data_IF_049246151421
#
_entry.id   IF_049246151421
#
_cell.length_a   1.000
_cell.length_b   1.000
_cell.length_c   1.000
_cell.angle_alpha   90.00
_cell.angle_beta   90.00
_cell.angle_gamma   90.00
#
_symmetry.space_group_name_H-M   'P 1'
#
loop_
_entity.id
_entity.type
_entity.pdbx_description
1 polymer ?
#
# COMPACT_ATOMS: atom_id res chain seq x y z
N UNK A 1 -9.15 -9.67 -7.61
CA UNK A 1 -8.89 -8.13 -7.11
C UNK A 1 -7.77 -7.50 -7.93
N UNK A 2 -7.58 -5.95 -7.97
CA UNK A 2 -6.44 -5.01 -7.76
C UNK A 2 -6.38 -4.33 -6.81
N UNK A 3 -5.26 -4.15 -6.70
CA UNK A 3 -4.70 -3.45 -5.35
C UNK A 3 -3.54 -2.77 -5.61
N UNK A 4 -3.14 -1.48 -5.19
CA UNK A 4 -1.77 -1.18 -5.79
C UNK A 4 -1.03 -1.09 -4.14
N UNK A 5 0.27 -0.95 -4.34
CA UNK A 5 1.49 -0.83 -3.01
C UNK A 5 2.45 -0.10 -3.28
N UNK A 6 3.16 0.44 -2.19
CA UNK A 6 4.33 0.76 -2.53
C UNK A 6 5.30 -0.39 -2.21
N UNK A 7 6.62 -0.51 -2.46
CA UNK A 7 7.68 -1.01 -2.52
C UNK A 7 9.25 -0.61 -2.45
N UNK A 8 9.97 -1.14 -1.61
CA UNK A 8 11.23 -0.38 -2.71
C UNK A 8 12.10 -1.31 -3.63
N UNK A 9 12.21 -0.31 -4.74
CA UNK A 9 12.60 -0.67 -5.98
C UNK A 9 13.80 -2.18 -6.07
N UNK A 10 14.57 -2.14 -4.67
CA UNK A 10 15.74 -3.44 -4.78
C UNK A 10 14.36 -4.69 -4.43
N UNK A 11 13.34 -4.93 -4.28
CA UNK A 11 12.33 -5.78 -3.50
C UNK A 11 12.09 -6.06 -4.77
N UNK A 12 12.38 -7.53 -5.51
CA UNK A 12 12.17 -8.35 -6.74
C UNK A 12 10.37 -8.36 -6.86
N UNK A 13 9.86 -8.26 -7.78
CA UNK A 13 8.28 -8.13 -8.17
C UNK A 13 8.20 -9.75 -8.80
N UNK A 14 8.98 -10.94 -8.77
CA UNK A 14 9.04 -11.86 -8.69
C UNK A 14 8.72 -12.81 -7.30
N UNK A 15 9.03 -12.31 -6.26
CA UNK A 15 8.85 -12.38 -4.86
C UNK A 15 7.53 -12.17 -4.24
N UNK A 16 6.61 -11.15 -5.10
CA UNK A 16 4.94 -11.14 -4.85
C UNK A 16 4.62 -12.03 -5.32
N UNK A 17 5.36 -12.68 -6.45
CA UNK A 17 4.60 -13.98 -7.24
C UNK A 17 4.40 -15.27 -6.49
N UNK A 18 5.42 -15.55 -5.64
CA UNK A 18 6.11 -16.40 -5.21
C UNK A 18 5.25 -16.65 -3.85
N UNK A 19 4.33 -17.70 -3.15
CA UNK A 19 3.87 -18.07 -2.63
C UNK A 19 4.18 -18.32 -1.21
N UNK A 20 5.20 -18.98 -0.94
CA UNK A 20 6.13 -18.91 0.51
C UNK A 20 6.46 -17.22 0.48
N UNK A 21 6.50 -16.43 -0.22
CA UNK A 21 6.76 -14.95 -0.05
C UNK A 21 5.56 -14.05 0.14
N UNK A 22 4.49 -14.45 0.03
CA UNK A 22 3.33 -13.43 0.29
C UNK A 22 2.80 -13.82 1.65
N UNK A 23 3.30 -13.08 1.91
CA UNK A 23 3.16 -12.11 3.55
C UNK A 23 3.04 -10.59 3.50
N UNK A 24 2.15 -10.43 4.85
CA UNK A 24 2.69 -8.65 5.05
C UNK A 24 3.03 -8.76 6.26
N UNK A 25 4.20 -7.90 6.64
CA UNK A 25 4.71 -8.02 8.33
C UNK A 25 4.30 -6.32 9.07
N UNK A 26 3.99 -6.66 9.98
CA UNK A 26 3.64 -5.09 11.03
C UNK A 26 4.79 -4.25 10.77
N UNK A 27 4.67 -2.96 10.93
CA UNK A 27 5.84 -2.35 10.82
C UNK A 27 6.51 -1.86 12.40
N UNK A 28 7.80 -1.92 12.68
CA UNK A 28 7.83 -1.40 13.85
C UNK A 28 8.06 -3.02 15.09
N UNK A 29 7.94 -2.64 16.55
CA UNK A 29 8.60 -3.42 17.57
C UNK A 29 6.79 -4.47 17.41
N UNK A 30 6.28 -4.76 16.71
CA UNK A 30 5.15 -5.41 16.83
C UNK A 30 5.24 -6.79 16.70
N UNK A 31 4.38 -7.64 17.03
CA UNK A 31 4.69 -9.11 17.35
C UNK A 31 4.04 -9.89 16.39
N UNK A 32 5.31 -11.28 16.29
CA UNK A 32 5.49 -12.07 15.24
C UNK A 32 3.82 -12.84 14.81
N UNK A 33 2.87 -12.57 15.65
CA UNK A 33 1.37 -13.03 16.00
C UNK A 33 0.58 -12.04 15.09
N UNK A 34 1.09 -10.86 14.67
CA UNK A 34 0.27 -10.19 13.50
C UNK A 34 0.82 -10.13 12.24
N UNK A 35 1.35 -11.51 12.13
CA UNK A 35 1.97 -11.49 10.64
C UNK A 35 0.54 -12.53 9.50
N UNK A 36 0.54 -11.51 8.66
CA UNK A 36 -0.78 -11.54 7.88
C UNK A 36 -0.18 -12.58 6.68
N UNK A 37 -1.43 -13.19 6.42
CA UNK A 37 -0.58 -14.44 4.93
C UNK A 37 -1.43 -13.40 3.84
N UNK A 38 -1.03 -13.23 2.93
CA UNK A 38 -1.25 -12.38 1.82
C UNK A 38 -0.60 -10.80 1.53
N UNK A 39 -0.33 -10.50 0.48
CA UNK A 39 0.37 -8.78 0.40
C UNK A 39 -0.62 -7.83 0.08
N UNK A 40 -0.39 -6.89 1.04
CA UNK A 40 -0.69 -5.80 1.37
C UNK A 40 -0.59 -4.69 0.10
N UNK A 41 -2.06 -4.22 0.06
CA UNK A 41 -1.94 -3.12 -0.44
C UNK A 41 -3.40 -2.28 -0.37
N UNK A 42 -3.85 -1.14 -1.69
CA UNK A 42 -5.03 -0.60 -1.15
C UNK A 42 -5.55 -0.98 -2.85
N UNK A 43 -7.08 -0.58 -2.72
CA UNK A 43 -7.85 -1.22 -4.17
C UNK A 43 -8.15 0.45 -5.20
N UNK A 44 -7.90 1.48 -4.62
CA UNK A 44 -7.81 2.66 -5.86
C UNK A 44 -5.88 3.38 -5.31
N UNK A 45 -5.71 3.52 -6.06
CA UNK A 45 -4.36 4.98 -5.85
C UNK A 45 -4.64 6.07 -5.11
N UNK A 46 -6.02 6.53 -4.79
CA UNK A 46 -6.56 7.68 -3.62
C UNK A 46 -6.27 6.95 -2.18
N UNK A 47 -7.04 5.53 -2.42
CA UNK A 47 -6.68 5.43 -1.37
C UNK A 47 -5.42 4.56 -0.59
N UNK A 48 -4.50 4.25 -1.95
CA UNK A 48 -2.85 4.08 -1.12
C UNK A 48 -2.37 5.38 -0.98
N UNK A 49 -2.66 6.65 -1.24
CA UNK A 49 -2.07 7.71 -1.47
C UNK A 49 -2.43 8.57 0.15
N UNK A 50 -3.57 8.09 0.76
CA UNK A 50 -4.03 8.76 1.76
C UNK A 50 -3.24 7.54 3.22
N UNK A 51 -3.48 6.59 2.49
CA UNK A 51 -2.95 5.38 3.36
C UNK A 51 -1.15 5.53 3.63
N UNK A 52 -0.75 5.61 2.78
CA UNK A 52 0.88 5.70 2.37
C UNK A 52 1.38 7.44 3.47
N UNK A 53 0.25 8.54 3.54
CA UNK A 53 0.73 9.76 4.64
C UNK A 53 0.22 9.09 5.69
N UNK A 54 -0.62 8.78 6.39
CA UNK A 54 -1.03 8.35 7.62
C UNK A 54 0.14 7.36 8.22
N UNK A 55 0.26 5.92 7.17
CA UNK A 55 1.35 5.17 8.06
C UNK A 55 2.67 4.98 7.86
N UNK A 56 2.89 5.65 6.98
CA UNK A 56 4.33 5.89 5.60
C UNK A 56 4.73 4.36 5.97
N UNK A 57 6.12 4.01 5.14
CA UNK A 57 6.70 2.64 4.75
C UNK A 57 8.06 2.81 4.45
N UNK A 58 8.75 1.77 4.93
CA UNK A 58 10.06 1.50 4.69
C UNK A 58 10.44 1.10 3.35
N UNK A 59 10.58 2.64 2.13
CA UNK A 59 11.45 2.20 0.98
C UNK A 59 12.32 3.45 0.92
N UNK A 60 13.54 2.57 0.39
CA UNK A 60 14.42 4.00 0.12
C UNK A 60 14.62 4.81 -1.39
N UNK A 61 14.03 3.60 -2.40
CA UNK A 61 13.74 4.33 -3.67
C UNK A 61 12.19 3.32 -3.75
N UNK A 62 11.34 4.14 -3.04
CA UNK A 62 9.81 3.37 -3.68
C UNK A 62 9.31 3.47 -4.91
N UNK A 63 8.23 2.54 -5.41
CA UNK A 63 7.99 2.73 -6.92
C UNK A 63 6.77 1.94 -6.52
N UNK A 64 5.69 2.34 -7.59
CA UNK A 64 4.39 2.04 -7.22
C UNK A 64 3.97 0.63 -8.04
N UNK A 65 3.61 -0.09 -7.57
CA UNK A 65 3.09 -1.86 -7.83
C UNK A 65 1.77 -1.96 -8.04
N UNK A 66 1.11 -1.96 -9.03
CA UNK A 66 -0.16 -2.90 -9.41
C UNK A 66 -0.10 -4.02 -8.84
N UNK A 67 -0.76 -4.85 -8.07
CA UNK A 67 -0.81 -6.12 -7.81
C UNK A 67 -2.66 -7.07 -8.05
N UNK A 68 -2.70 -7.99 -8.57
CA UNK A 68 -3.40 -8.71 -9.16
C UNK A 68 -3.82 -10.31 -8.63
N UNK A 69 -4.73 -10.52 -8.02
CA UNK A 69 -4.90 -11.60 -7.36
C UNK A 69 -6.30 -12.33 -6.65
N UNK A 70 -6.61 -13.31 -6.11
CA UNK A 70 -7.24 -13.87 -4.94
C UNK A 70 -7.46 -12.94 -3.81
N UNK A 71 -8.34 -12.36 -3.12
CA UNK A 71 -8.30 -11.90 -1.62
C UNK A 71 -7.57 -13.11 -0.82
N UNK A 72 -7.34 -12.43 0.34
CA UNK A 72 -6.86 -13.44 1.35
C UNK A 72 -7.85 -13.51 2.50
N UNK A 73 -8.09 -14.44 3.46
CA UNK A 73 -9.06 -15.01 4.21
C UNK A 73 -8.17 -13.89 5.69
N UNK A 74 -7.26 -13.70 5.77
CA UNK A 74 -6.72 -13.18 6.75
C UNK A 74 -7.31 -11.46 6.71
N UNK A 75 -7.44 -11.25 7.84
CA UNK A 75 -7.97 -9.96 8.33
C UNK A 75 -6.68 -8.87 8.05
N UNK A 76 -6.71 -7.68 7.03
CA UNK A 76 -5.73 -6.54 7.19
C UNK A 76 -5.87 -5.73 8.76
N UNK A 77 -4.34 -5.43 9.03
CA UNK A 77 -4.34 -4.56 9.99
C UNK A 77 -4.97 -3.21 9.94
N UNK A 78 -4.81 -3.20 8.99
CA UNK A 78 -5.15 -1.25 8.59
C UNK A 78 -6.47 -1.44 7.80
N UNK A 79 -7.24 -2.06 8.25
CA UNK A 79 -8.40 -2.31 7.18
C UNK A 79 -9.09 -1.14 7.20
N UNK A 80 -9.24 -0.28 8.43
CA UNK A 80 -10.25 0.78 8.16
C UNK A 80 -9.36 1.95 7.39
N UNK A 81 -8.09 1.92 7.39
CA UNK A 81 -7.60 3.06 6.24
C UNK A 81 -7.52 2.11 5.01
N UNK A 82 -8.56 1.58 4.52
CA UNK A 82 -8.46 0.71 3.17
C UNK A 82 -7.31 -0.34 2.81
N UNK A 83 -6.58 -0.94 3.61
CA UNK A 83 -5.58 -1.70 3.38
C UNK A 83 -6.65 -2.96 3.56
N UNK A 84 -6.16 -4.00 2.14
CA UNK A 84 -6.40 -5.16 1.33
C UNK A 84 -5.76 -6.13 1.47
N UNK A 85 -5.48 -7.61 1.52
CA UNK A 85 -4.98 -8.28 1.31
C UNK A 85 -5.14 -9.43 0.26
N UNK A 86 -4.05 -10.14 -0.73
CA UNK A 86 -4.29 -10.72 -1.39
C UNK A 86 -3.21 -11.47 -1.79
N UNK A 87 -3.32 -12.99 -2.54
CA UNK A 87 -2.14 -13.69 -3.24
C UNK A 87 -1.90 -12.86 -4.44
N UNK A 88 -1.22 -12.48 -4.99
CA UNK A 88 -0.99 -12.14 -6.47
C UNK A 88 -0.49 -13.16 -7.03
N UNK A 89 -1.28 -12.83 -8.39
CA UNK A 89 -0.99 -14.23 -9.58
C UNK A 89 -0.38 -13.00 -10.74
N UNK A 90 -0.63 -11.90 -10.53
CA UNK A 90 0.02 -10.83 -11.09
C UNK A 90 0.45 -9.46 -10.38
N UNK A 91 1.69 -8.96 -10.66
CA UNK A 91 2.48 -7.77 -10.33
C UNK A 91 2.79 -7.19 -11.23
N UNK A 92 3.28 -5.33 -11.53
CA UNK A 92 3.43 -5.05 -12.49
C UNK A 92 3.89 -3.43 -11.87
N UNK A 93 5.10 -3.02 -12.40
CA UNK A 93 5.99 -2.13 -11.54
C UNK A 93 4.81 -0.49 -12.36
N UNK A 94 4.12 0.16 -11.52
CA UNK A 94 3.83 1.65 -12.78
C UNK A 94 4.78 2.62 -13.04
N UNK A 95 4.85 2.74 -14.32
CA UNK A 95 6.22 3.32 -15.38
C UNK A 95 5.96 4.86 -15.02
N UNK A 96 4.59 5.61 -14.84
CA UNK A 96 4.23 6.66 -14.94
C UNK A 96 3.72 7.22 -12.91
N UNK A 97 4.62 6.94 -12.31
CA UNK A 97 4.33 7.37 -10.59
C UNK A 97 4.25 8.78 -10.44
N UNK A 98 4.69 9.73 -11.20
CA UNK A 98 5.08 11.20 -10.80
C UNK A 98 4.37 11.91 -9.62
N UNK A 99 3.17 11.91 -10.80
CA UNK A 99 2.00 12.12 -9.91
C UNK A 99 1.03 11.71 -8.88
N UNK A 100 1.29 10.59 -8.77
CA UNK A 100 0.94 9.77 -7.43
C UNK A 100 2.10 9.88 -6.74
N UNK A 101 2.97 10.15 -6.97
CA UNK A 101 4.70 10.75 -5.37
C UNK A 101 3.94 12.23 -5.38
N UNK A 102 3.73 13.40 -6.32
CA UNK A 102 3.60 14.10 -5.65
C UNK A 102 2.02 14.57 -4.80
N UNK A 103 0.99 13.76 -4.86
CA UNK A 103 -0.15 13.90 -4.47
C UNK A 103 -0.10 12.94 -2.96
N UNK A 104 0.78 12.33 -2.42
CA UNK A 104 1.69 11.90 -1.40
C UNK A 104 2.15 12.74 -1.19
N UNK A 105 2.99 13.50 -1.57
CA UNK A 105 3.46 14.89 -0.84
C UNK A 105 2.70 15.49 -0.35
N UNK A 106 2.32 15.91 -1.11
CA UNK A 106 0.89 16.83 -0.67
C UNK A 106 0.30 16.53 0.41
N UNK A 107 -0.05 15.34 0.64
CA UNK A 107 -1.35 14.82 1.57
C UNK A 107 -0.82 14.52 3.09
N UNK A 108 0.81 14.61 2.79
CA UNK A 108 1.97 14.00 4.30
C UNK A 108 1.94 15.66 4.67
N UNK A 109 1.88 16.91 3.82
CA UNK A 109 1.78 18.29 4.38
C UNK A 109 0.31 18.32 5.01
N UNK A 110 -0.62 18.30 4.77
CA UNK A 110 -1.67 17.77 5.07
C UNK A 110 -1.85 17.58 6.15
N UNK A 111 -1.84 16.40 6.19
CA UNK A 111 -1.81 15.14 7.12
C UNK A 111 -0.48 16.21 8.67
N UNK A 112 0.71 16.45 8.49
CA UNK A 112 1.11 17.45 9.42
C UNK A 112 0.23 18.16 10.34
N UNK A 113 -0.98 19.21 9.40
CA UNK A 113 -1.41 20.13 9.66
C UNK A 113 -3.04 19.38 10.71
N UNK A 114 -2.93 17.66 10.74
CA UNK A 114 -3.78 17.36 11.82
C UNK A 114 -4.86 16.48 11.04
N UNK A 115 -5.34 16.42 9.83
CA UNK A 115 -6.32 15.84 8.94
C UNK A 115 -5.95 14.16 9.08
N UNK A 116 -6.89 13.44 9.20
CA UNK A 116 -7.22 11.90 9.52
C UNK A 116 -7.30 11.29 7.85
N UNK A 117 -7.59 9.86 8.02
CA UNK A 117 -7.39 9.34 7.03
C UNK A 117 -8.41 9.47 5.88
N UNK A 118 -9.39 9.84 6.61
CA UNK A 118 -11.05 10.08 5.91
C UNK A 118 -10.63 11.59 4.70
N UNK A 119 -10.45 12.41 5.84
CA UNK A 119 -10.06 13.68 5.24
C UNK A 119 -8.81 13.98 3.87
N UNK A 120 -8.01 12.76 4.04
CA UNK A 120 -6.81 12.73 2.76
C UNK A 120 -7.82 12.08 1.72
N UNK A 121 -8.33 11.30 2.05
CA UNK A 121 -8.93 10.37 0.94
C UNK A 121 -9.64 10.87 0.11
N UNK A 122 -10.65 12.06 0.86
CA UNK A 122 -11.59 12.97 0.14
C UNK A 122 -10.53 13.65 -1.00
N UNK A 123 -9.28 14.20 -0.21
CA UNK A 123 -8.33 15.16 -1.31
C UNK A 123 -7.89 14.59 -2.18
N UNK A 124 -7.34 13.18 -1.83
CA UNK A 124 -6.92 12.00 -3.22
C UNK A 124 -7.89 11.54 -4.11
N UNK A 125 -8.80 11.41 -3.86
CA UNK A 125 -9.97 11.18 -4.88
C UNK A 125 -10.54 12.28 -5.94
N UNK A 126 -10.26 13.44 -5.21
CA UNK A 126 -10.63 14.61 -6.31
C UNK A 126 -9.35 15.02 -6.93
N UNK A 127 -8.19 14.20 -6.57
CA UNK A 127 -6.88 14.82 -7.54
C UNK A 127 -6.20 13.37 -8.33
N UNK A 128 -7.16 12.56 -8.51
CA UNK A 128 -6.44 11.02 -9.27
C UNK A 128 -7.34 10.33 -9.95
#
# INVERSE_FOLDING_TARGET
>A
MIAYRIQDKGRDIAELLDPECQYSYPMGDFADDQVRHGVSGCETLAQLAAYIACYAIQASCPVLVEIEGPASEDEPLDADAGEVLLFPERAEVVADDEAFFALVSDLVDIRWGGAEFDDLLEVAEERI
#
